data_IF_268903454465
#
_entry.id   IF_268903454465
#
_cell.length_a   1.000
_cell.length_b   1.000
_cell.length_c   1.000
_cell.angle_alpha   90.00
_cell.angle_beta   90.00
_cell.angle_gamma   90.00
#
_symmetry.space_group_name_H-M   'P 1'
#
loop_
_entity.id
_entity.type
_entity.pdbx_description
1 polymer ?
#
# COMPACT_ATOMS: atom_id res chain seq x y z
N UNK A 1 -10.66 1.47 1.22
CA UNK A 1 -9.75 2.22 1.77
C UNK A 1 -8.23 2.69 0.87
N UNK A 2 -8.37 4.00 0.50
CA UNK A 2 -7.28 4.23 -0.33
C UNK A 2 -6.81 5.55 0.48
N UNK A 3 -7.07 6.11 1.42
CA UNK A 3 -6.64 7.20 2.22
C UNK A 3 -4.68 6.79 2.92
N UNK A 4 -3.73 7.77 2.62
CA UNK A 4 -2.37 7.23 2.89
C UNK A 4 -1.39 8.20 2.47
N UNK A 5 -0.63 8.67 3.22
CA UNK A 5 0.59 9.93 3.98
C UNK A 5 1.84 8.75 3.64
N UNK A 6 2.64 9.89 3.17
CA UNK A 6 4.19 9.28 3.02
C UNK A 6 4.96 10.11 3.13
N UNK A 7 6.04 10.32 4.07
CA UNK A 7 7.44 10.95 4.18
C UNK A 7 8.41 9.92 4.15
N UNK A 8 9.71 10.75 3.95
CA UNK A 8 11.31 10.18 5.01
C UNK A 8 10.94 9.74 6.13
N UNK A 9 11.74 8.66 6.52
CA UNK A 9 11.57 8.79 8.24
C UNK A 9 12.91 7.75 8.46
N UNK A 10 13.80 8.49 9.57
CA UNK A 10 14.59 7.96 9.83
C UNK A 10 14.77 7.12 11.51
N UNK A 11 14.57 6.43 11.81
CA UNK A 11 14.56 6.23 13.30
C UNK A 11 15.81 6.69 14.29
N UNK A 12 16.72 7.32 13.91
CA UNK A 12 17.72 7.44 14.40
C UNK A 12 17.83 9.62 14.84
N UNK A 13 16.22 9.74 13.83
CA UNK A 13 16.09 11.34 14.63
C UNK A 13 14.33 10.89 15.19
N UNK A 14 14.61 11.34 16.48
CA UNK A 14 13.39 11.58 17.46
C UNK A 14 12.63 12.10 16.62
N UNK A 15 12.35 13.32 16.10
CA UNK A 15 11.31 14.19 15.32
C UNK A 15 10.88 13.20 14.53
N UNK A 16 11.52 12.09 13.97
CA UNK A 16 10.83 11.70 12.81
C UNK A 16 9.60 10.44 13.51
N UNK A 17 9.74 10.46 14.95
CA UNK A 17 8.91 9.67 15.49
C UNK A 17 7.25 9.39 15.47
N UNK A 18 6.80 10.74 15.21
CA UNK A 18 5.88 12.03 14.92
C UNK A 18 5.27 11.65 13.68
N UNK A 19 5.91 11.57 12.80
CA UNK A 19 5.71 11.24 11.16
C UNK A 19 5.44 10.08 11.25
N UNK A 20 6.60 8.94 12.01
CA UNK A 20 6.14 7.59 12.12
C UNK A 20 4.78 6.80 12.21
N UNK A 21 4.55 7.93 13.64
CA UNK A 21 2.90 7.68 14.20
C UNK A 21 1.99 8.06 13.33
N UNK A 22 1.71 9.03 12.79
CA UNK A 22 0.89 9.48 11.88
C UNK A 22 0.49 8.52 10.43
N UNK A 23 2.13 8.07 9.73
CA UNK A 23 2.26 7.21 8.70
C UNK A 23 1.16 6.05 9.33
N UNK A 24 1.84 5.11 10.49
CA UNK A 24 0.95 4.26 10.47
C UNK A 24 -0.36 4.59 11.39
N UNK A 25 -1.13 5.44 11.70
CA UNK A 25 -2.43 5.97 12.30
C UNK A 25 -3.28 5.72 11.17
N UNK A 26 -2.58 6.77 9.89
CA UNK A 26 -3.17 6.70 8.82
C UNK A 26 -3.32 5.62 7.65
N UNK A 27 -2.53 4.59 7.64
CA UNK A 27 -1.93 4.14 6.88
C UNK A 27 -2.48 2.81 6.80
N UNK A 28 -2.54 2.15 8.11
CA UNK A 28 -2.73 0.69 9.08
C UNK A 28 -4.16 0.97 9.70
N UNK A 29 -4.08 1.80 11.14
CA UNK A 29 -5.50 1.82 11.29
C UNK A 29 -6.61 2.41 11.12
N UNK A 30 -6.84 3.68 10.22
CA UNK A 30 -7.46 4.15 8.97
C UNK A 30 -7.72 3.50 8.30
N UNK A 31 -6.99 2.22 8.03
CA UNK A 31 -7.50 1.35 6.77
C UNK A 31 -8.72 0.47 7.53
N UNK A 32 -8.46 0.03 8.76
CA UNK A 32 -9.25 -0.83 9.42
C UNK A 32 -10.73 0.06 9.98
N UNK A 33 -10.48 0.80 10.69
CA UNK A 33 -11.38 1.99 10.90
C UNK A 33 -12.45 2.27 9.72
N UNK A 34 -11.89 2.37 8.44
CA UNK A 34 -12.38 2.52 7.89
C UNK A 34 -13.55 1.21 6.85
N UNK A 35 -12.88 -0.40 7.38
CA UNK A 35 -13.94 -0.96 6.45
C UNK A 35 -14.91 -1.18 8.02
N UNK A 36 -14.57 -1.07 9.51
CA UNK A 36 -15.51 -1.73 11.03
C UNK A 36 -16.72 -1.37 10.36
N UNK A 37 -17.22 -0.32 10.26
CA UNK A 37 -18.44 -0.11 10.10
C UNK A 37 -19.47 -0.72 8.98
N UNK A 38 -18.83 -0.83 7.97
CA UNK A 38 -19.38 -1.43 6.70
C UNK A 38 -19.35 -2.92 6.60
N UNK A 39 -18.50 -3.63 7.56
CA UNK A 39 -18.71 -5.12 7.61
C UNK A 39 -19.63 -5.66 7.94
N UNK A 40 -20.47 -5.07 9.24
CA UNK A 40 -21.81 -6.06 9.18
C UNK A 40 -22.45 -6.06 8.74
N UNK A 41 -22.93 -5.12 7.91
CA UNK A 41 -23.97 -4.44 6.97
C UNK A 41 -23.98 -5.07 5.59
N UNK A 42 -22.62 -5.20 5.08
CA UNK A 42 -21.61 -6.25 3.96
C UNK A 42 -22.04 -7.81 4.73
N UNK A 43 -21.94 -8.28 5.61
CA UNK A 43 -23.05 -9.67 6.14
C UNK A 43 -23.77 -10.23 6.05
N UNK A 44 -24.68 -8.94 6.45
CA UNK A 44 -26.15 -9.20 6.55
C UNK A 44 -26.71 -8.94 5.36
N UNK A 45 -26.15 -8.39 4.33
CA UNK A 45 -26.50 -8.02 3.15
C UNK A 45 -27.01 -9.69 2.64
N UNK A 46 -28.27 -9.76 1.70
CA UNK A 46 -28.50 -10.85 0.95
C UNK A 46 -27.51 -10.85 0.01
N UNK A 47 -26.93 -11.88 0.04
CA UNK A 47 -26.25 -12.63 -1.66
C UNK A 47 -27.01 -12.20 -2.93
N UNK A 48 -27.26 -11.08 -3.51
CA UNK A 48 -28.18 -10.87 -4.91
C UNK A 48 -27.03 -11.85 -5.96
N UNK A 49 -27.39 -12.50 -6.68
CA UNK A 49 -27.19 -13.17 -7.69
C UNK A 49 -26.17 -12.19 -8.91
N UNK A 50 -25.35 -11.99 -9.05
CA UNK A 50 -24.02 -11.41 -10.21
C UNK A 50 -23.74 -9.99 -9.27
N UNK A 51 -24.18 -9.59 -7.94
CA UNK A 51 -23.52 -8.82 -7.50
C UNK A 51 -22.63 -8.77 -5.84
N UNK A 52 -21.19 -8.76 -6.54
CA UNK A 52 -20.04 -8.93 -5.68
C UNK A 52 -19.75 -7.99 -4.70
N UNK A 53 -19.70 -8.13 -3.35
CA UNK A 53 -19.43 -7.44 -2.23
C UNK A 53 -18.21 -6.99 -2.06
N UNK A 54 -17.48 -5.88 -1.78
CA UNK A 54 -16.05 -6.02 -1.87
C UNK A 54 -15.66 -5.01 -1.01
N UNK A 55 -14.61 -5.42 -0.19
CA UNK A 55 -13.70 -4.60 0.67
C UNK A 55 -12.30 -4.61 -0.25
N UNK A 56 -11.81 -3.03 -0.40
CA UNK A 56 -10.87 -2.78 -1.05
C UNK A 56 -9.62 -2.11 -0.67
N UNK A 57 -8.47 -2.27 -0.46
CA UNK A 57 -7.68 -2.00 0.10
C UNK A 57 -6.20 -1.42 -0.46
N UNK A 58 -5.92 -0.33 -0.75
CA UNK A 58 -4.18 0.40 -1.52
C UNK A 58 -3.37 0.18 -0.62
N UNK A 59 -2.41 -0.50 -0.70
CA UNK A 59 -1.04 -1.32 -0.41
C UNK A 59 -0.30 -0.05 -1.17
N UNK A 60 1.01 -1.22 -1.56
CA UNK A 60 2.09 -0.50 -2.19
C UNK A 60 2.96 -1.68 -2.27
N UNK A 61 4.06 -1.30 -3.57
CA UNK A 61 4.97 -2.33 -3.61
C UNK A 61 6.19 -1.95 -2.42
N UNK A 62 5.95 -0.72 -2.04
CA UNK A 62 6.97 -0.64 -0.80
C UNK A 62 6.44 -1.40 0.47
N UNK A 63 5.50 -2.14 0.98
CA UNK A 63 5.23 -3.14 1.71
C UNK A 63 5.78 -4.53 1.11
N UNK A 64 6.76 -4.37 0.32
CA UNK A 64 6.89 -5.63 -0.12
C UNK A 64 8.54 -6.56 0.52
N UNK A 65 8.76 -5.08 0.76
CA UNK A 65 10.34 -5.07 1.21
C UNK A 65 11.03 -3.79 1.60
N UNK A 66 11.12 -3.39 3.13
CA UNK A 66 11.69 -2.60 3.62
C UNK A 66 12.81 -1.44 2.24
N UNK A 67 12.61 -0.29 2.16
CA UNK A 67 13.09 1.05 1.41
C UNK A 67 14.01 1.75 2.46
N UNK A 68 15.17 2.06 1.89
CA UNK A 68 15.93 2.86 2.85
C UNK A 68 15.46 4.52 2.86
N UNK A 69 15.34 4.84 3.97
CA UNK A 69 14.64 6.29 4.23
C UNK A 69 13.24 6.11 3.99
N UNK A 70 12.47 4.96 4.08
CA UNK A 70 11.37 5.28 4.39
C UNK A 70 10.43 4.04 4.86
N UNK A 71 11.17 3.65 6.33
CA UNK A 71 10.77 3.03 6.89
C UNK A 71 9.04 3.19 7.88
N UNK A 72 8.62 3.81 7.83
CA UNK A 72 7.62 4.02 8.77
C UNK A 72 6.39 3.78 7.70
N UNK A 73 6.49 4.62 6.50
CA UNK A 73 6.01 4.21 5.35
C UNK A 73 6.29 2.42 4.66
N UNK A 74 7.21 2.06 4.63
CA UNK A 74 7.59 0.46 4.22
C UNK A 74 6.74 -0.34 5.12
N UNK A 75 7.00 -0.05 6.63
CA UNK A 75 6.42 -1.21 7.24
C UNK A 75 4.77 -0.96 7.78
N UNK A 76 3.92 0.14 7.30
CA UNK A 76 2.50 0.53 7.34
C UNK A 76 2.19 -0.27 5.61
N UNK A 77 2.63 -0.06 5.03
CA UNK A 77 2.28 -1.11 3.59
C UNK A 77 2.44 -2.24 3.80
N UNK A 78 3.55 -2.94 4.55
CA UNK A 78 3.53 -4.13 4.98
C UNK A 78 2.22 -4.86 5.92
N UNK A 79 2.12 -3.75 6.45
CA UNK A 79 0.98 -4.20 7.71
C UNK A 79 -0.58 -3.91 7.08
N UNK A 80 -0.18 -3.27 6.01
CA UNK A 80 -1.50 -3.27 4.91
C UNK A 80 -1.77 -4.70 4.47
N UNK A 81 -1.51 -5.03 3.93
CA UNK A 81 -1.38 -6.17 2.77
C UNK A 81 -1.61 -7.48 3.85
N UNK A 82 -0.65 -7.69 4.60
CA UNK A 82 -1.26 -8.51 5.94
C UNK A 82 -2.21 -8.63 6.45
N UNK A 83 -2.47 -7.65 6.88
CA UNK A 83 -3.64 -7.29 7.67
C UNK A 83 -5.25 -7.64 6.13
N UNK A 84 -4.57 -6.76 5.15
CA UNK A 84 -5.49 -7.56 4.07
C UNK A 84 -6.00 -8.86 3.77
N UNK A 85 -4.74 -9.70 3.75
CA UNK A 85 -4.69 -11.01 3.78
C UNK A 85 -5.23 -11.87 4.96
N UNK A 86 -5.44 -11.62 6.07
CA UNK A 86 -5.93 -11.76 7.21
C UNK A 86 -7.72 -12.00 6.72
N UNK A 87 -7.83 -10.02 6.78
CA UNK A 87 -9.13 -9.93 6.08
C UNK A 87 -9.83 -11.03 5.41
N UNK A 88 -9.04 -11.47 4.29
CA UNK A 88 -10.01 -12.13 2.74
C UNK A 88 -10.00 -13.17 4.23
N UNK A 89 -9.55 -13.88 4.31
CA UNK A 89 -9.85 -15.18 4.90
C UNK A 89 -10.95 -15.21 5.98
N UNK A 90 -11.00 -14.08 6.90
CA UNK A 90 -12.25 -13.76 7.80
C UNK A 90 -13.54 -13.45 6.53
N UNK A 91 -13.54 -13.07 5.73
CA UNK A 91 -14.22 -12.47 5.18
C UNK A 91 -15.03 -13.50 3.57
N UNK A 92 -14.45 -14.72 3.63
CA UNK A 92 -14.37 -15.52 2.76
C UNK A 92 -15.84 -16.61 2.86
N UNK A 93 -16.54 -17.04 4.26
CA UNK A 93 -17.35 -17.89 4.54
C UNK A 93 -18.45 -16.87 3.82
N UNK A 94 -18.60 -15.52 4.21
CA UNK A 94 -19.28 -14.85 3.96
C UNK A 94 -19.78 -14.02 2.57
N UNK A 95 -18.96 -14.63 1.48
CA UNK A 95 -19.11 -14.55 0.05
C UNK A 95 -18.33 -12.82 -0.26
N UNK A 96 -17.81 -12.34 0.74
CA UNK A 96 -16.97 -10.77 0.55
C UNK A 96 -16.13 -10.98 0.07
N UNK A 97 -15.46 -10.54 -1.01
CA UNK A 97 -13.91 -10.66 -1.72
C UNK A 97 -13.39 -8.78 -1.15
N UNK A 98 -12.00 -9.21 -0.57
CA UNK A 98 -10.93 -8.81 0.00
C UNK A 98 -10.24 -8.24 -1.19
N UNK A 99 -10.01 -7.33 -1.65
CA UNK A 99 -9.16 -7.10 -3.06
C UNK A 99 -7.66 -6.29 -2.80
N UNK A 100 -6.99 -6.64 -2.70
CA UNK A 100 -5.25 -5.96 -2.22
C UNK A 100 -4.74 -5.29 -3.27
N UNK A 101 -5.28 -3.43 -3.27
CA UNK A 101 -4.54 -3.28 -4.89
C UNK A 101 -2.80 -2.88 -4.41
N UNK A 102 -1.95 -3.36 -4.80
CA UNK A 102 -0.39 -2.66 -4.25
C UNK A 102 0.17 -1.94 -5.77
N UNK A 103 0.06 -0.54 -5.75
CA UNK A 103 0.81 0.02 -6.68
C UNK A 103 2.41 0.30 -6.86
N UNK A 104 2.83 0.37 -7.85
CA UNK A 104 4.15 0.93 -8.31
C UNK A 104 4.13 2.52 -8.10
N UNK A 105 5.00 3.04 -8.97
CA UNK A 105 4.61 4.55 -8.83
C UNK A 105 3.76 4.68 -9.81
N UNK A 106 2.59 5.98 -9.65
CA UNK A 106 1.78 6.64 -9.73
C UNK A 106 2.15 8.11 -9.90
N UNK A 107 1.97 8.66 -10.92
CA UNK A 107 1.70 10.31 -10.96
C UNK A 107 0.80 10.83 -10.69
N UNK A 108 1.17 11.63 -9.04
CA UNK A 108 0.04 11.98 -8.02
C UNK A 108 1.16 13.19 -7.26
N UNK A 109 0.42 13.76 -6.65
CA UNK A 109 1.57 14.76 -5.69
C UNK A 109 1.94 14.42 -4.92
N UNK A 110 1.99 13.21 -3.80
CA UNK A 110 2.76 12.54 -3.43
C UNK A 110 4.09 11.84 -3.89
N UNK A 111 4.14 11.96 -5.63
CA UNK A 111 4.81 11.21 -6.15
C UNK A 111 6.03 12.25 -6.87
N UNK A 112 5.27 13.11 -7.23
CA UNK A 112 5.99 14.65 -7.34
C UNK A 112 7.07 15.53 -6.81
N UNK A 113 7.17 14.80 -5.88
CA UNK A 113 8.25 15.14 -4.72
C UNK A 113 9.92 14.56 -4.79
N UNK A 114 9.42 13.26 -5.50
CA UNK A 114 10.29 12.33 -5.33
C UNK A 114 11.40 13.04 -6.55
N UNK A 115 12.62 12.95 -5.73
CA UNK A 115 13.88 13.39 -7.06
C UNK A 115 15.12 12.08 -7.12
N UNK A 116 14.24 10.54 -7.72
CA UNK A 116 14.90 9.82 -8.07
C UNK A 116 13.88 9.22 -9.03
N UNK A 117 14.74 8.12 -9.83
CA UNK A 117 14.29 7.82 -10.96
C UNK A 117 12.87 6.41 -10.63
N UNK A 118 11.76 6.97 -10.96
CA UNK A 118 10.62 6.41 -10.88
C UNK A 118 10.14 4.94 -12.16
N UNK A 119 10.80 3.96 -11.84
CA UNK A 119 10.88 3.11 -13.35
C UNK A 119 9.07 2.39 -13.13
N UNK A 120 8.63 2.66 -14.79
CA UNK A 120 6.82 2.07 -14.84
C UNK A 120 6.64 2.86 -14.37
N UNK A 121 6.54 4.61 -14.29
CA UNK A 121 5.83 5.40 -13.91
C UNK A 121 4.47 5.43 -14.51
N UNK A 122 2.98 5.24 -14.20
CA UNK A 122 1.71 5.28 -14.85
C UNK A 122 1.27 6.94 -14.62
N UNK A 123 0.49 7.32 -15.86
CA UNK A 123 -0.68 8.37 -15.31
C UNK A 123 -1.54 7.93 -14.57
N UNK A 124 -2.19 8.83 -13.71
CA UNK A 124 -3.00 8.46 -12.91
C UNK A 124 -4.25 7.70 -12.94
N UNK A 125 -4.66 8.40 -14.22
CA UNK A 125 -6.24 8.02 -14.78
C UNK A 125 -5.83 6.68 -15.56
N UNK A 126 -4.85 5.78 -15.99
CA UNK A 126 -4.06 4.87 -16.25
C UNK A 126 -4.22 3.76 -14.97
N UNK A 127 -3.85 4.18 -14.40
CA UNK A 127 -3.80 3.70 -12.75
C UNK A 127 -4.88 3.14 -12.66
N UNK A 128 -5.75 4.13 -12.07
CA UNK A 128 -7.30 3.96 -11.67
C UNK A 128 -8.39 3.02 -12.98
N UNK A 129 -7.87 2.88 -13.98
CA UNK A 129 -8.64 2.23 -15.08
C UNK A 129 -7.99 1.19 -15.16
N UNK A 130 -7.06 0.21 -14.83
CA UNK A 130 -6.48 -1.01 -14.41
C UNK A 130 -6.77 -1.26 -12.72
N UNK A 131 -7.03 -0.28 -11.54
CA UNK A 131 -8.03 -0.87 -10.17
C UNK A 131 -8.70 -0.99 -10.52
N UNK A 132 -9.95 0.35 -11.32
CA UNK A 132 -11.12 0.13 -11.54
C UNK A 132 -11.24 -1.95 -11.73
N UNK A 133 -10.68 -2.45 -13.17
CA UNK A 133 -10.50 -3.78 -13.49
C UNK A 133 -10.25 -4.90 -12.64
N UNK A 134 -9.26 -4.71 -11.59
CA UNK A 134 -8.70 -5.55 -10.76
C UNK A 134 -9.63 -5.81 -9.82
N UNK A 135 -10.89 -4.65 -9.26
CA UNK A 135 -11.79 -4.51 -8.09
C UNK A 135 -12.93 -5.41 -8.70
N UNK A 136 -13.34 -5.03 -10.13
CA UNK A 136 -14.24 -5.49 -10.82
C UNK A 136 -14.36 -6.79 -10.84
N UNK A 137 -12.65 -7.50 -10.98
CA UNK A 137 -12.78 -8.96 -10.82
C UNK A 137 -12.53 -9.30 -9.44
N UNK A 138 -12.85 -9.00 -8.73
CA UNK A 138 -12.80 -9.02 -7.70
C UNK A 138 -11.22 -10.08 -7.15
N UNK A 139 -9.75 -9.87 -8.42
CA UNK A 139 -8.26 -10.19 -8.04
C UNK A 139 -8.11 -9.60 -6.46
N UNK A 140 -7.69 -11.01 -5.90
CA UNK A 140 -7.56 -10.78 -4.48
C UNK A 140 -6.22 -10.19 -4.45
N UNK A 141 -4.95 -10.13 -4.79
CA UNK A 141 -4.01 -8.85 -4.83
C UNK A 141 -3.15 -8.97 -6.10
N UNK A 142 -3.22 -7.44 -6.34
CA UNK A 142 -3.02 -6.88 -7.68
C UNK A 142 -1.71 -5.87 -7.57
N UNK A 143 -0.70 -6.37 -8.18
CA UNK A 143 0.21 -4.91 -8.49
C UNK A 143 0.53 -4.68 -9.53
N UNK A 144 0.69 -3.22 -9.54
CA UNK A 144 0.12 -1.90 -10.65
C UNK A 144 0.91 -1.19 -10.74
N UNK A 145 1.92 -1.21 -11.90
CA UNK A 145 2.11 -2.19 -13.22
C UNK A 145 2.32 -3.41 -12.96
N UNK A 146 2.23 -4.60 -13.24
CA UNK A 146 2.56 -6.03 -13.09
C UNK A 146 4.30 -6.05 -13.34
N UNK A 147 4.77 -5.43 -14.02
CA UNK A 147 6.50 -5.31 -14.27
C UNK A 147 6.91 -4.96 -12.23
N UNK A 148 5.96 -3.88 -11.53
CA UNK A 148 6.68 -3.64 -10.60
C UNK A 148 6.74 -5.02 -9.20
N UNK A 149 5.41 -5.76 -9.69
CA UNK A 149 5.00 -6.98 -9.12
C UNK A 149 6.36 -8.42 -9.53
N UNK A 150 7.19 -7.86 -10.30
CA UNK A 150 8.36 -8.84 -10.79
C UNK A 150 9.48 -8.06 -10.11
N UNK A 151 9.55 -6.68 -10.19
CA UNK A 151 10.96 -6.15 -9.57
C UNK A 151 10.73 -6.19 -7.76
N UNK A 152 9.51 -6.24 -7.26
CA UNK A 152 9.18 -6.40 -6.12
C UNK A 152 9.26 -8.06 -5.37
N UNK A 153 9.02 -9.03 -5.80
CA UNK A 153 9.08 -10.18 -5.61
C UNK A 153 10.76 -10.31 -6.24
N UNK A 154 12.11 -10.05 -7.10
CA UNK A 154 12.91 -10.33 -7.29
C UNK A 154 13.83 -9.52 -5.76
N UNK A 155 13.33 -8.48 -5.64
CA UNK A 155 14.06 -7.75 -4.31
C UNK A 155 14.05 -8.02 -3.29
N UNK A 156 12.37 -9.13 -2.61
CA UNK A 156 12.31 -9.96 -1.80
C UNK A 156 13.10 -11.29 -1.57
N UNK A 157 13.43 -11.72 -2.33
CA UNK A 157 14.44 -12.98 -2.83
C UNK A 157 15.78 -12.66 -2.38
N UNK A 158 16.33 -11.94 -2.72
CA UNK A 158 17.45 -11.60 -2.60
C UNK A 158 18.12 -11.37 -0.97
N UNK A 159 19.12 -12.00 -0.69
CA UNK A 159 19.86 -12.29 0.59
C UNK A 159 20.27 -11.00 0.69
N UNK A 160 20.03 -10.53 2.41
CA UNK A 160 20.29 -9.64 3.05
C UNK A 160 21.73 -8.55 2.41
N UNK A 161 22.91 -9.51 2.01
CA UNK A 161 24.27 -8.85 1.97
C UNK A 161 23.57 -8.03 0.57
N UNK A 162 23.57 -8.76 -0.35
CA UNK A 162 23.28 -8.19 -1.77
C UNK A 162 22.36 -6.70 -1.82
N UNK A 163 21.16 -6.95 -0.97
CA UNK A 163 20.44 -5.88 -1.22
C UNK A 163 21.08 -4.50 -0.72
N UNK A 164 21.58 -5.05 0.59
CA UNK A 164 22.28 -4.20 1.09
C UNK A 164 23.07 -2.99 0.49
N UNK A 165 24.05 -3.81 0.00
CA UNK A 165 24.72 -3.76 -0.88
C UNK A 165 24.20 -2.76 -2.40
N UNK A 166 23.49 -3.13 -2.82
CA UNK A 166 22.39 -2.35 -3.93
C UNK A 166 21.59 -0.86 -3.46
N UNK A 167 21.79 -1.04 -2.58
CA UNK A 167 20.73 0.14 -1.83
C UNK A 167 21.56 1.04 -0.42
N UNK A 168 22.54 0.84 -0.45
CA UNK A 168 23.22 1.51 0.66
C UNK A 168 23.63 2.91 0.20
N UNK A 169 23.47 3.38 -1.06
CA UNK A 169 23.13 4.73 -1.65
C UNK A 169 22.13 5.23 -2.13
N UNK A 170 20.94 3.89 -1.80
CA UNK A 170 19.79 4.70 -2.72
C UNK A 170 19.30 6.32 -2.20
N UNK A 171 18.42 6.80 -2.59
CA UNK A 171 18.13 7.99 -2.54
C UNK A 171 17.12 8.32 -1.65
N UNK A 172 16.83 9.08 -0.71
CA UNK A 172 15.68 9.05 0.34
C UNK A 172 14.69 9.90 0.13
N UNK A 173 13.81 9.65 -0.04
CA UNK A 173 12.43 10.38 0.34
C UNK A 173 12.82 11.87 1.53
N UNK A 174 12.28 12.69 1.51
CA UNK A 174 12.46 13.70 1.72
C UNK A 174 11.68 13.96 3.33
N UNK A 175 11.76 13.83 4.24
CA UNK A 175 11.32 13.90 5.72
C UNK A 175 10.34 14.74 6.16
N UNK A 176 10.37 15.88 5.41
CA UNK A 176 9.39 16.99 5.93
C UNK A 176 7.91 17.02 5.42
N UNK A 177 7.86 16.23 4.84
CA UNK A 177 6.93 16.21 3.88
C UNK A 177 5.27 16.41 4.50
N UNK A 178 5.57 15.67 6.23
CA UNK A 178 3.78 15.51 6.39
C UNK A 178 3.81 17.15 7.75
N UNK A 179 4.70 17.80 7.54
CA UNK A 179 4.56 19.04 8.34
C UNK A 179 3.44 19.78 8.02
N UNK A 180 2.67 19.52 6.97
CA UNK A 180 1.65 20.12 6.57
C UNK A 180 0.55 19.65 6.67
N UNK A 181 0.15 18.37 7.06
CA UNK A 181 -1.18 17.66 7.48
C UNK A 181 -1.72 17.59 8.69
N UNK A 182 -2.70 18.60 8.56
CA UNK A 182 -3.88 18.95 9.92
C UNK A 182 -3.88 17.61 11.00
#
# INVERSE_FOLDING_TARGET
>A
ANAGVSAGTLTEHEEDLEAFRQIMDTNVFGMAATFAPFIPALRAAPGESGKMRRLVGIASVAGIRGLPGAEAYSASKAAAITYLESLRLEMRPYGIKVVTIAPGYIETPMTAVNRYKMPFLLAADAAAARFARAIERGTTYAVIPWQMGIVAKVLRLLPNWLYDRLFERAPRKARDLLKWVP
#
